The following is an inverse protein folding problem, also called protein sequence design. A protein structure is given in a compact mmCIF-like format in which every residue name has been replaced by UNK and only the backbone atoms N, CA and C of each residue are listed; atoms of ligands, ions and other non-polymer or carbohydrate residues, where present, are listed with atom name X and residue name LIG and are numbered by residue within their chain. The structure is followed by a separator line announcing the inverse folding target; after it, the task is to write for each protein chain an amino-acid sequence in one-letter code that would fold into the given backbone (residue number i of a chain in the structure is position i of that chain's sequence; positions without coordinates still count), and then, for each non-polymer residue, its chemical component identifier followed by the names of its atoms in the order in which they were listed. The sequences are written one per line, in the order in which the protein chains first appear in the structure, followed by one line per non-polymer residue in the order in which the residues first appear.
data_IF_217788849452
#
_entry.id   IF_217788849452
#
_cell.length_a   1.000
_cell.length_b   1.000
_cell.length_c   1.000
_cell.angle_alpha   90.00
_cell.angle_beta   90.00
_cell.angle_gamma   90.00
#
_symmetry.space_group_name_H-M   'P 1'
#
loop_
_entity.id
_entity.type
_entity.pdbx_description
1 polymer ?
#
# COMPACT_ATOMS: atom_id res chain seq x y z
N UNK A 1 -3.84 11.83 2.80
CA UNK A 1 -4.78 10.29 2.24
C UNK A 1 -5.63 10.55 1.85
N UNK A 2 -5.89 10.11 0.34
CA UNK A 2 -7.34 9.76 -0.53
C UNK A 2 -7.68 8.54 -0.38
N UNK A 3 -9.20 8.78 -0.32
CA UNK A 3 -9.55 7.55 -0.41
C UNK A 3 -10.39 7.61 -2.41
N UNK A 4 -11.07 6.87 -2.36
CA UNK A 4 -11.80 6.57 -3.96
C UNK A 4 -11.02 7.05 -5.27
N UNK A 5 -9.30 6.86 -4.86
CA UNK A 5 -8.48 7.47 -6.07
C UNK A 5 -8.70 6.23 -7.21
N UNK A 6 -9.50 5.32 -7.32
CA UNK A 6 -9.30 4.83 -8.36
C UNK A 6 -10.20 5.75 -9.65
N UNK A 7 -10.74 6.52 -8.62
CA UNK A 7 -11.97 7.73 -9.84
C UNK A 7 -11.03 8.75 -10.74
N UNK A 8 -9.73 8.98 -10.17
CA UNK A 8 -8.70 9.78 -10.49
C UNK A 8 -7.61 9.48 -11.02
N UNK A 9 -7.12 8.34 -11.48
CA UNK A 9 -6.00 7.31 -11.35
C UNK A 9 -4.88 8.12 -12.17
N UNK A 10 -5.47 8.98 -13.19
CA UNK A 10 -4.92 10.06 -14.29
C UNK A 10 -4.52 12.09 -13.97
N UNK A 11 -5.02 11.73 -12.37
CA UNK A 11 -4.46 12.80 -12.05
C UNK A 11 -3.65 12.97 -10.39
N UNK A 12 -3.24 11.90 -10.36
CA UNK A 12 -2.58 11.41 -9.04
C UNK A 12 -1.03 12.02 -9.21
N UNK A 13 -0.14 12.66 -8.18
CA UNK A 13 0.40 13.02 -8.77
C UNK A 13 1.76 11.56 -9.31
N UNK A 14 2.60 11.38 -9.69
CA UNK A 14 3.48 10.84 -10.51
C UNK A 14 4.07 9.78 -9.48
N UNK A 15 4.90 10.50 -8.56
CA UNK A 15 5.17 9.57 -7.21
C UNK A 15 3.70 9.71 -6.00
N UNK A 16 3.47 8.29 -5.66
CA UNK A 16 2.33 7.73 -4.79
C UNK A 16 2.42 6.40 -4.18
N UNK A 17 1.38 6.27 -2.76
CA UNK A 17 1.73 4.87 -2.57
C UNK A 17 -0.19 4.50 -3.07
N UNK A 18 0.25 3.50 -4.10
CA UNK A 18 -1.21 3.33 -4.47
C UNK A 18 -1.41 2.03 -2.88
N UNK A 19 -2.85 2.34 -2.54
CA UNK A 19 -2.92 1.20 -1.24
C UNK A 19 -4.75 0.94 -1.92
N UNK A 20 -4.49 -0.78 -2.11
CA UNK A 20 -5.54 -1.72 -3.06
C UNK A 20 -6.48 -2.89 -1.62
N UNK A 21 -7.56 -2.10 -1.24
CA UNK A 21 -8.31 -3.09 -0.32
C UNK A 21 -9.38 -3.94 -0.94
N UNK A 22 -9.27 -5.39 -0.58
CA UNK A 22 -9.79 -6.48 -1.28
C UNK A 22 -10.68 -6.65 -0.18
N UNK A 23 -12.06 -7.15 0.02
CA UNK A 23 -12.81 -7.96 0.86
C UNK A 23 -12.48 -9.39 0.85
N UNK A 24 -12.59 -9.97 1.81
CA UNK A 24 -12.06 -11.91 2.32
C UNK A 24 -13.30 -12.64 2.79
N UNK A 25 -13.42 -11.87 3.54
CA UNK A 25 -14.97 -12.20 4.56
C UNK A 25 -15.55 -11.26 5.36
N UNK A 26 -16.24 -11.34 6.34
CA UNK A 26 -16.96 -10.24 6.89
C UNK A 26 -16.09 -9.45 8.36
N UNK A 27 -15.17 -10.19 8.64
CA UNK A 27 -13.99 -9.68 9.56
C UNK A 27 -12.49 -9.86 8.68
N UNK A 28 -12.19 -10.07 7.68
CA UNK A 28 -11.56 -10.27 6.83
C UNK A 28 -10.92 -9.45 5.71
N UNK A 29 -9.85 -8.80 5.38
CA UNK A 29 -9.24 -7.81 4.35
C UNK A 29 -8.28 -8.18 3.93
N UNK A 30 -8.26 -8.69 2.77
CA UNK A 30 -6.44 -8.17 2.20
C UNK A 30 -6.29 -7.21 1.57
N UNK A 31 -4.99 -6.60 1.76
CA UNK A 31 -4.41 -5.24 0.92
C UNK A 31 -3.45 -5.65 0.17
N UNK A 32 -3.21 -4.44 -0.62
CA UNK A 32 -2.00 -4.45 -1.62
C UNK A 32 -1.18 -3.50 -1.73
N UNK A 33 0.26 -3.01 -1.17
CA UNK A 33 0.79 -1.96 -1.26
C UNK A 33 1.40 -1.73 -2.98
N UNK A 34 0.85 -0.84 -3.58
CA UNK A 34 1.68 -0.49 -5.18
C UNK A 34 2.75 1.06 -5.18
N UNK A 35 3.50 0.91 -4.64
CA UNK A 35 4.81 2.25 -4.62
C UNK A 35 4.83 2.55 -6.21
N UNK A 36 4.64 4.06 -6.32
CA UNK A 36 4.91 4.87 -7.26
C UNK A 36 6.27 5.53 -7.15
N UNK A 37 7.50 5.42 -7.22
CA UNK A 37 8.13 6.54 -7.30
C UNK A 37 9.21 5.87 -6.42
N UNK A 38 10.70 6.41 -6.03
CA UNK A 38 11.44 6.06 -5.29
C UNK A 38 11.15 6.04 -3.33
N UNK A 39 10.84 7.33 -2.97
CA UNK A 39 10.25 7.57 -1.84
C UNK A 39 9.39 6.57 -1.64
N UNK A 40 8.24 6.34 -2.06
CA UNK A 40 7.13 5.04 -1.60
C UNK A 40 7.74 3.65 -1.45
N UNK A 41 8.61 3.53 -2.10
CA UNK A 41 9.31 2.16 -2.63
C UNK A 41 10.66 2.12 -1.49
N UNK A 42 10.63 2.93 -0.77
CA UNK A 42 11.65 2.88 0.22
C UNK A 42 10.86 2.37 1.66
N UNK A 43 9.63 3.60 1.19
CA UNK A 43 8.44 3.33 2.29
C UNK A 43 7.80 1.60 2.80
N UNK A 44 7.64 1.07 1.84
CA UNK A 44 7.27 -0.39 1.36
C UNK A 44 8.32 -1.20 1.67
N UNK A 45 9.77 -1.10 1.29
CA UNK A 45 10.93 -2.13 2.00
C UNK A 45 10.53 -1.98 3.46
N UNK A 46 10.77 -0.43 3.75
CA UNK A 46 10.86 -0.29 5.61
C UNK A 46 10.00 -1.29 6.16
N UNK A 47 8.69 -1.11 5.52
CA UNK A 47 7.36 -2.09 6.54
C UNK A 47 7.65 -3.05 5.81
N UNK A 48 8.01 -4.22 4.69
CA UNK A 48 8.44 -5.17 4.50
C UNK A 48 9.07 -5.93 5.73
N UNK A 49 10.49 -4.93 5.85
CA UNK A 49 11.04 -5.80 6.73
C UNK A 49 11.24 -5.46 8.18
N UNK A 50 10.22 -4.18 8.68
CA UNK A 50 9.52 -4.36 9.92
C UNK A 50 8.61 -5.67 10.60
N UNK A 51 7.65 -5.97 9.14
CA UNK A 51 6.90 -7.40 9.99
C UNK A 51 7.69 -8.46 9.63
N UNK A 52 9.12 -8.27 9.37
CA UNK A 52 9.58 -9.85 9.06
C UNK A 52 10.16 -10.33 10.21
N UNK A 53 10.82 -8.73 10.46
CA UNK A 53 11.60 -9.14 11.85
C UNK A 53 10.73 -9.26 13.43
N UNK A 54 9.29 -8.34 13.11
CA UNK A 54 8.51 -9.22 13.73
C UNK A 54 7.28 -10.44 14.06
N UNK A 55 7.87 -11.45 13.01
CA UNK A 55 7.34 -12.62 12.64
C UNK A 55 8.28 -13.51 13.25
N UNK A 56 9.51 -13.19 13.68
CA UNK A 56 10.50 -13.48 13.75
C UNK A 56 11.17 -14.07 15.58
N UNK A 57 10.36 -13.05 16.32
CA UNK A 57 10.23 -12.95 17.39
C UNK A 57 9.28 -13.55 18.19
#
# INVERSE_FOLDING_TARGET
VVEWAEKGLNILPAEHLLIEISYLSDTERSFQLKPSGQRYLEIATQLKDFFLTYRKA
#
